data_IF_950156109449
#
_entry.id   IF_950156109449
#
_cell.length_a   1.000
_cell.length_b   1.000
_cell.length_c   1.000
_cell.angle_alpha   90.00
_cell.angle_beta   90.00
_cell.angle_gamma   90.00
#
_symmetry.space_group_name_H-M   'P 1'
#
loop_
_entity.id
_entity.type
_entity.pdbx_description
1 polymer ?
#
# COMPACT_ATOMS: atom_id res chain seq x y z
N UNK A 1 6.53 9.11 -36.10
CA UNK A 1 6.40 10.03 -35.42
C UNK A 1 4.82 9.34 -34.38
N UNK A 2 5.08 8.74 -33.24
CA UNK A 2 4.36 7.95 -32.56
C UNK A 2 3.33 8.59 -32.39
N UNK A 3 2.31 8.86 -32.67
CA UNK A 3 0.66 9.60 -32.63
C UNK A 3 0.44 9.40 -30.54
N UNK A 4 1.16 10.05 -29.76
CA UNK A 4 0.68 9.77 -28.62
C UNK A 4 -0.69 10.41 -28.35
N UNK A 5 -1.24 9.04 -28.17
CA UNK A 5 -2.89 8.99 -27.68
C UNK A 5 -3.05 9.52 -26.47
N UNK A 6 -4.09 10.62 -26.16
CA UNK A 6 -4.84 11.03 -25.00
C UNK A 6 -4.40 10.30 -23.66
N UNK A 7 -4.86 8.69 -24.10
CA UNK A 7 -4.66 8.45 -23.11
C UNK A 7 -2.97 7.55 -22.49
N UNK A 8 -2.36 8.28 -23.35
CA UNK A 8 -0.71 7.75 -23.13
C UNK A 8 -0.23 8.64 -22.50
N UNK A 9 -0.54 10.09 -22.68
CA UNK A 9 -0.36 10.89 -21.85
C UNK A 9 -0.98 11.26 -20.59
N UNK A 10 -2.01 10.76 -20.45
CA UNK A 10 -3.17 10.68 -19.18
C UNK A 10 -2.41 10.07 -18.26
N UNK A 11 -1.80 8.25 -18.58
CA UNK A 11 -1.08 7.61 -17.79
C UNK A 11 -0.09 8.21 -17.44
N UNK A 12 0.44 8.77 -17.89
CA UNK A 12 2.16 9.77 -17.70
C UNK A 12 1.93 10.52 -16.58
N UNK A 13 0.90 11.45 -16.47
CA UNK A 13 0.57 12.35 -15.53
C UNK A 13 -0.14 11.52 -14.07
N UNK A 14 -0.82 10.52 -14.22
CA UNK A 14 -0.69 10.06 -13.00
C UNK A 14 0.20 9.35 -12.60
N UNK A 15 1.30 8.81 -13.06
CA UNK A 15 2.37 7.90 -13.16
C UNK A 15 3.19 9.17 -12.17
N UNK A 16 3.35 10.13 -13.47
CA UNK A 16 4.21 11.58 -11.95
C UNK A 16 3.76 11.36 -10.83
N UNK A 17 2.18 11.71 -10.89
CA UNK A 17 1.27 12.34 -9.76
C UNK A 17 2.12 11.13 -8.78
N UNK A 18 2.08 9.22 -8.73
CA UNK A 18 2.22 8.81 -7.90
C UNK A 18 3.82 9.17 -7.42
N UNK A 19 4.47 9.64 -8.23
CA UNK A 19 5.89 9.46 -8.19
C UNK A 19 6.26 10.81 -7.14
N UNK A 20 5.22 11.89 -7.26
CA UNK A 20 5.30 13.22 -6.38
C UNK A 20 4.88 12.74 -5.26
N UNK A 21 3.86 11.77 -5.06
CA UNK A 21 3.24 11.40 -3.56
C UNK A 21 4.76 11.06 -2.77
N UNK A 22 5.06 9.97 -3.34
CA UNK A 22 6.36 9.07 -2.67
C UNK A 22 7.39 9.64 -2.34
N UNK A 23 7.49 10.74 -2.93
CA UNK A 23 8.63 12.00 -2.91
C UNK A 23 8.01 13.10 -1.71
N UNK A 24 7.15 13.10 -1.51
CA UNK A 24 6.97 14.38 -1.02
C UNK A 24 6.49 13.20 1.07
N UNK A 25 6.26 12.27 0.64
CA UNK A 25 5.96 11.38 1.87
C UNK A 25 7.48 10.84 2.76
N UNK A 26 8.29 10.94 1.79
CA UNK A 26 9.98 10.48 2.15
C UNK A 26 10.27 11.88 2.79
N UNK A 27 10.03 12.88 1.71
CA UNK A 27 10.53 14.61 2.10
C UNK A 27 10.41 14.78 3.78
N UNK A 28 8.84 14.91 4.07
CA UNK A 28 8.23 15.10 4.88
C UNK A 28 8.25 14.64 6.28
N UNK A 29 8.89 13.11 6.12
CA UNK A 29 9.47 12.47 6.38
C UNK A 29 10.80 12.70 7.47
N UNK A 30 11.67 13.38 6.71
CA UNK A 30 12.98 13.76 6.98
C UNK A 30 13.42 15.05 7.45
N UNK A 31 12.28 16.29 7.29
CA UNK A 31 12.39 18.09 7.74
C UNK A 31 11.89 18.02 9.09
N UNK A 32 11.47 16.91 9.96
CA UNK A 32 10.93 17.13 11.48
C UNK A 32 11.34 16.57 12.63
N UNK A 33 12.56 16.44 12.15
CA UNK A 33 13.01 15.38 13.56
C UNK A 33 12.94 16.27 15.08
N UNK A 34 11.29 16.37 15.81
CA UNK A 34 11.00 16.26 16.92
C UNK A 34 9.95 15.54 17.04
N UNK A 35 9.95 14.45 17.16
CA UNK A 35 8.81 13.33 18.18
C UNK A 35 8.02 13.05 17.11
N UNK A 36 8.14 12.87 15.74
CA UNK A 36 6.97 12.46 14.79
C UNK A 36 7.24 10.75 15.12
N UNK A 37 6.90 9.71 16.11
CA UNK A 37 6.31 8.51 15.98
C UNK A 37 5.66 8.09 15.34
N UNK A 38 6.29 8.10 13.96
CA UNK A 38 5.53 7.98 12.85
C UNK A 38 5.24 6.39 12.71
N UNK A 39 4.19 6.01 12.80
CA UNK A 39 3.33 4.74 12.75
C UNK A 39 3.32 4.11 11.73
N UNK A 40 3.93 2.66 11.18
CA UNK A 40 3.36 2.16 10.79
C UNK A 40 2.87 0.81 11.18
N UNK A 41 2.54 0.05 10.16
CA UNK A 41 2.54 -1.22 10.15
C UNK A 41 2.09 -2.33 8.45
N UNK A 42 2.96 -3.04 8.39
CA UNK A 42 2.92 -3.74 6.84
C UNK A 42 2.11 -5.02 7.35
N UNK A 43 1.08 -5.79 6.44
CA UNK A 43 0.34 -6.57 6.33
C UNK A 43 0.49 -7.29 5.33
N UNK A 44 0.40 -8.41 4.90
CA UNK A 44 -0.07 -9.89 3.32
C UNK A 44 0.24 -10.90 3.69
N UNK A 45 -0.07 -11.64 2.86
CA UNK A 45 -0.11 -13.23 2.74
C UNK A 45 1.05 -13.26 2.09
N UNK A 46 1.29 -14.69 2.19
CA UNK A 46 2.92 -15.60 1.73
C UNK A 46 1.75 -16.94 1.70
N UNK A 47 1.28 -16.90 0.46
CA UNK A 47 0.37 -18.36 0.35
C UNK A 47 -0.69 -17.91 1.50
N UNK A 48 -0.66 -19.19 1.94
CA UNK A 48 -2.59 -19.28 2.46
C UNK A 48 -2.15 -18.42 3.97
N UNK A 49 -0.61 -17.83 4.22
CA UNK A 49 -0.47 -17.20 5.74
C UNK A 49 -0.52 -16.11 6.18
N UNK A 50 -0.94 -15.49 6.96
CA UNK A 50 -0.71 -14.05 7.20
C UNK A 50 0.12 -13.47 7.55
N UNK A 51 1.13 -12.91 6.93
CA UNK A 51 1.88 -12.33 8.23
C UNK A 51 2.32 -10.48 8.20
N UNK A 52 2.69 -9.75 8.86
CA UNK A 52 3.05 -8.52 9.35
C UNK A 52 4.29 -8.17 10.09
N UNK A 53 4.58 -7.36 10.12
CA UNK A 53 5.38 -6.50 11.29
C UNK A 53 5.48 -4.69 10.91
N UNK A 54 5.34 -3.73 12.53
CA UNK A 54 4.68 -2.75 12.09
C UNK A 54 5.40 -2.42 13.95
N UNK A 55 5.25 -1.04 13.92
CA UNK A 55 6.01 -0.14 15.11
C UNK A 55 4.95 0.61 15.83
N UNK A 56 3.77 0.06 15.44
CA UNK A 56 2.31 0.25 16.01
C UNK A 56 1.39 -0.68 16.45
N UNK A 57 0.82 -0.88 17.91
CA UNK A 57 0.43 -2.52 17.58
C UNK A 57 -1.59 -2.17 17.61
N UNK A 58 -1.79 -0.91 17.36
CA UNK A 58 -3.44 -0.83 17.15
C UNK A 58 -3.34 -0.68 15.10
N UNK A 59 -2.47 -0.20 15.04
CA UNK A 59 -2.33 -0.41 13.26
C UNK A 59 -1.93 -2.22 13.14
N UNK A 60 -1.44 -2.30 13.67
CA UNK A 60 -0.85 -4.07 13.91
C UNK A 60 -1.74 -4.61 13.61
N UNK A 61 -2.66 -4.97 14.51
CA UNK A 61 -3.73 -5.62 14.93
C UNK A 61 -5.14 -5.18 13.74
N UNK A 62 -5.01 -4.06 13.35
CA UNK A 62 -6.38 -3.25 12.55
C UNK A 62 -5.66 -4.39 10.97
N UNK A 63 -4.58 -4.06 10.65
CA UNK A 63 -3.83 -4.70 9.91
C UNK A 63 -4.11 -6.05 9.74
N UNK A 64 -4.24 -6.93 10.70
CA UNK A 64 -4.20 -8.36 10.46
C UNK A 64 -4.93 -8.97 10.54
N UNK A 65 -6.39 -8.27 11.48
CA UNK A 65 -7.58 -8.47 11.22
C UNK A 65 -8.42 -8.17 9.87
N UNK A 66 -7.59 -7.02 8.79
CA UNK A 66 -8.05 -6.78 7.60
C UNK A 66 -7.72 -8.03 6.73
N UNK A 67 -6.13 -8.60 6.76
CA UNK A 67 -5.30 -9.91 6.23
C UNK A 67 -6.61 -11.44 6.33
N UNK A 68 -6.76 -11.36 7.33
CA UNK A 68 -7.37 -12.41 7.67
C UNK A 68 -9.18 -12.52 7.06
N UNK A 69 -9.60 -11.40 7.22
CA UNK A 69 -10.72 -11.33 6.38
C UNK A 69 -10.87 -11.36 4.73
N UNK A 70 -9.99 -11.02 4.21
CA UNK A 70 -9.21 -11.17 2.72
C UNK A 70 -9.30 -12.74 2.25
N UNK A 71 -8.21 -13.14 3.58
CA UNK A 71 -7.63 -14.68 3.53
C UNK A 71 -9.41 -15.38 3.45
N UNK A 72 -10.15 -15.16 3.96
CA UNK A 72 -11.86 -15.83 4.43
C UNK A 72 -12.49 -15.36 3.17
N UNK A 73 -12.57 -14.46 2.51
CA UNK A 73 -13.47 -13.97 1.32
C UNK A 73 -12.59 -15.05 0.31
N UNK A 74 -11.45 -15.10 0.05
CA UNK A 74 -10.81 -16.00 -0.73
C UNK A 74 -10.93 -16.85 -1.23
N UNK A 75 -10.85 -18.37 0.23
CA UNK A 75 -10.94 -19.22 0.38
C UNK A 75 -12.74 -19.51 0.29
N UNK A 76 -13.54 -18.93 0.34
CA UNK A 76 -15.25 -18.83 0.46
C UNK A 76 -15.48 -18.46 -0.77
N UNK A 77 -14.89 -17.28 -1.51
CA UNK A 77 -14.86 -17.23 -3.25
C UNK A 77 -14.70 -18.70 -3.79
N UNK A 78 -16.27 -19.08 -4.91
CA UNK A 78 -15.83 -20.41 -5.75
C UNK A 78 -14.62 -19.73 -7.10
N UNK A 79 -13.90 -20.32 -6.54
CA UNK A 79 -12.44 -20.62 -7.78
C UNK A 79 -12.79 -21.27 -8.60
N UNK A 80 -13.27 -20.32 -9.58
CA UNK A 80 -14.01 -21.12 -11.33
C UNK A 80 -12.49 -20.92 -12.11
N UNK A 81 -12.57 -22.23 -11.96
CA UNK A 81 -10.97 -22.66 -13.08
C UNK A 81 -10.98 -21.66 -14.58
#
# INVERSE_FOLDING_TARGET
MKELSLISIGFLVVLVGFILIIIGSFLVSGKGASESNAKFSFFGLIGPFPIGFGNDRALFIAGMIFTIIILIIFFLMPQKP
#
